data_IF_158982561018
#
_entry.id   IF_158982561018
#
_cell.length_a   1.000
_cell.length_b   1.000
_cell.length_c   1.000
_cell.angle_alpha   90.00
_cell.angle_beta   90.00
_cell.angle_gamma   90.00
#
_symmetry.space_group_name_H-M   'P 1'
#
loop_
_entity.id
_entity.type
_entity.pdbx_description
1 polymer ?
#
# COMPACT_ATOMS: atom_id res chain seq x y z
N UNK A 1 -0.58 18.77 -12.34
CA UNK A 1 -0.28 18.33 -10.94
C UNK A 1 0.06 19.78 -10.55
N UNK A 2 -1.01 20.63 -9.50
CA UNK A 2 -0.89 21.32 -8.74
C UNK A 2 -0.69 20.60 -7.32
N UNK A 3 0.37 20.73 -6.67
CA UNK A 3 0.71 20.09 -5.41
C UNK A 3 0.73 21.07 -4.79
N UNK A 4 0.23 21.17 -3.70
CA UNK A 4 0.22 21.27 -1.93
C UNK A 4 1.64 22.04 -1.50
N UNK A 5 2.02 22.43 -0.67
CA UNK A 5 3.48 22.67 0.07
C UNK A 5 3.45 21.26 0.73
N UNK A 6 2.56 20.98 1.23
CA UNK A 6 2.57 19.41 1.90
C UNK A 6 2.86 18.64 0.90
N UNK A 7 2.48 17.96 -0.06
CA UNK A 7 2.55 17.59 -0.96
C UNK A 7 3.54 17.34 -1.76
N UNK A 8 4.20 18.63 -2.22
CA UNK A 8 5.51 18.48 -2.41
C UNK A 8 6.59 18.56 -2.17
N UNK A 9 6.40 18.67 -0.43
CA UNK A 9 7.49 18.18 0.33
C UNK A 9 7.44 16.46 0.61
N UNK A 10 6.46 15.99 0.72
CA UNK A 10 6.14 14.83 0.38
C UNK A 10 7.03 14.14 -0.57
N UNK A 11 6.79 14.84 -2.21
CA UNK A 11 7.53 14.07 -3.10
C UNK A 11 8.94 14.42 -3.23
N UNK A 12 9.22 15.51 -2.42
CA UNK A 12 10.87 15.62 -2.23
C UNK A 12 11.19 14.94 -1.23
N UNK A 13 10.53 14.07 -0.44
CA UNK A 13 11.42 13.19 0.63
C UNK A 13 11.47 13.65 2.19
N UNK A 14 11.08 14.75 2.26
CA UNK A 14 10.87 15.39 3.64
C UNK A 14 10.49 15.08 4.89
N UNK A 15 9.39 13.75 4.28
CA UNK A 15 8.55 13.05 4.58
C UNK A 15 9.14 11.19 4.76
N UNK A 16 10.25 10.96 4.52
CA UNK A 16 10.85 9.72 4.59
C UNK A 16 10.52 9.18 2.94
N UNK A 17 11.15 8.32 2.53
CA UNK A 17 11.36 7.59 1.38
C UNK A 17 10.24 6.67 1.07
N UNK A 18 10.09 5.84 2.24
CA UNK A 18 8.52 5.80 1.50
C UNK A 18 7.53 6.12 1.06
N UNK A 19 7.28 7.16 2.21
CA UNK A 19 6.12 8.10 1.52
C UNK A 19 6.31 9.01 0.16
N UNK A 20 8.07 9.02 0.10
CA UNK A 20 8.16 9.99 -1.51
C UNK A 20 8.06 8.67 -2.38
N UNK A 21 8.50 7.59 -2.17
CA UNK A 21 7.89 6.33 -3.02
C UNK A 21 6.43 6.50 -3.20
N UNK A 22 5.39 6.32 -2.65
CA UNK A 22 4.13 6.52 -2.47
C UNK A 22 3.69 8.00 -3.39
N UNK A 23 4.49 8.61 -3.18
CA UNK A 23 4.07 10.14 -3.57
C UNK A 23 4.31 10.12 -5.16
N UNK A 24 5.77 9.84 -5.25
CA UNK A 24 5.91 9.34 -6.91
C UNK A 24 4.90 8.43 -7.94
N UNK A 25 4.65 7.63 -7.12
CA UNK A 25 3.57 6.60 -7.86
C UNK A 25 2.21 7.82 -8.25
N UNK A 26 1.82 8.56 -7.06
CA UNK A 26 0.42 9.12 -7.43
C UNK A 26 0.73 10.05 -8.19
N UNK A 27 1.62 10.55 -8.19
CA UNK A 27 1.68 12.29 -8.62
C UNK A 27 1.89 11.47 -10.23
N UNK A 28 2.79 10.61 -10.45
CA UNK A 28 2.41 9.80 -12.16
C UNK A 28 1.32 9.38 -12.63
N UNK A 29 0.40 8.83 -11.77
CA UNK A 29 -0.66 8.19 -11.99
C UNK A 29 -1.51 9.62 -12.59
N UNK A 30 -1.75 10.65 -11.59
CA UNK A 30 -2.15 11.88 -12.01
C UNK A 30 -2.00 12.77 -13.06
N UNK A 31 -0.65 12.87 -13.61
CA UNK A 31 -0.07 12.93 -14.69
C UNK A 31 -1.01 12.63 -15.68
N UNK A 32 -0.74 10.97 -15.54
CA UNK A 32 -0.98 9.79 -16.35
C UNK A 32 -2.83 9.99 -17.36
N UNK A 33 -3.47 10.87 -16.09
CA UNK A 33 -4.97 10.64 -16.15
C UNK A 33 -5.03 12.40 -16.61
N UNK A 34 -4.03 12.94 -16.58
CA UNK A 34 -4.35 14.62 -16.68
C UNK A 34 -5.13 15.60 -15.84
N UNK A 35 -4.93 14.27 -14.41
CA UNK A 35 -5.38 15.03 -13.19
C UNK A 35 -4.97 16.53 -12.86
N UNK A 36 -5.54 17.75 -12.21
CA UNK A 36 -5.14 19.10 -11.80
C UNK A 36 -4.69 18.93 -10.89
N UNK A 37 -5.12 18.71 -10.11
CA UNK A 37 -4.47 18.54 -8.40
C UNK A 37 -5.14 17.02 -7.70
N UNK A 38 -4.50 16.95 -6.54
CA UNK A 38 -5.26 15.66 -5.59
C UNK A 38 -6.23 15.95 -4.59
N UNK A 39 -7.24 15.73 -4.15
CA UNK A 39 -8.15 15.10 -3.70
C UNK A 39 -7.88 14.60 -2.31
N UNK A 40 -7.76 15.40 -1.50
CA UNK A 40 -7.36 14.74 -0.05
C UNK A 40 -8.87 14.33 0.47
N UNK A 41 -8.52 12.99 1.19
CA UNK A 41 -9.26 12.05 1.81
C UNK A 41 -9.58 11.99 3.29
N UNK A 42 -10.02 11.63 4.11
CA UNK A 42 -10.72 11.46 5.64
C UNK A 42 -9.89 10.00 5.97
N UNK A 43 -10.72 8.90 4.98
CA UNK A 43 -10.26 7.46 5.19
C UNK A 43 -9.99 6.74 3.90
N UNK A 44 -9.37 5.55 3.89
CA UNK A 44 -9.48 4.83 3.19
C UNK A 44 -9.63 3.58 3.43
N UNK A 45 -9.78 2.52 2.65
CA UNK A 45 -9.97 0.98 2.54
C UNK A 45 -9.05 0.45 1.91
N UNK A 46 -8.22 -0.47 1.92
CA UNK A 46 -7.30 -1.42 1.05
C UNK A 46 -7.76 -2.40 0.85
N UNK A 47 -8.47 -2.82 -0.37
CA UNK A 47 -9.36 -4.09 -1.06
C UNK A 47 -7.98 -5.24 -1.67
N UNK A 48 -6.70 -4.40 -2.25
CA UNK A 48 -6.01 -5.68 -2.54
C UNK A 48 -4.91 -5.77 -0.97
N UNK A 49 -5.00 -6.41 -0.32
CA UNK A 49 -4.50 -7.42 0.73
C UNK A 49 -4.72 -8.52 0.64
N UNK A 50 -5.39 -8.90 -0.29
CA UNK A 50 -5.16 -10.55 -0.59
C UNK A 50 -3.83 -10.77 -1.34
N UNK A 51 -3.00 -11.97 -0.75
CA UNK A 51 -1.90 -12.19 -1.20
C UNK A 51 -1.86 -13.26 -2.79
N UNK A 52 -3.33 -13.55 -2.86
CA UNK A 52 -4.16 -14.52 -4.15
C UNK A 52 -4.33 -13.09 -5.02
N UNK A 53 -4.64 -11.98 -5.03
CA UNK A 53 -4.78 -11.23 -6.17
C UNK A 53 -3.54 -10.28 -6.30
N UNK A 54 -2.85 -10.43 -5.31
CA UNK A 54 -1.50 -9.40 -5.74
C UNK A 54 -0.32 -9.94 -6.14
N UNK A 55 -0.19 -11.56 -5.92
CA UNK A 55 0.80 -12.31 -5.65
C UNK A 55 2.17 -11.81 -5.64
N UNK A 56 3.41 -12.57 -6.14
CA UNK A 56 4.52 -12.13 -5.02
C UNK A 56 4.99 -10.68 -5.41
N UNK A 57 4.56 -9.75 -6.84
CA UNK A 57 4.72 -8.50 -6.56
C UNK A 57 3.64 -7.49 -6.08
N UNK A 58 2.74 -8.17 -5.61
CA UNK A 58 2.12 -7.28 -4.88
C UNK A 58 2.58 -7.30 -3.16
N UNK A 59 3.43 -8.32 -2.85
CA UNK A 59 4.05 -8.95 -1.27
C UNK A 59 5.22 -7.91 -1.30
N UNK A 60 5.93 -7.93 -2.70
CA UNK A 60 7.27 -6.99 -2.88
C UNK A 60 7.04 -5.84 -2.54
N UNK A 61 6.13 -5.39 -3.49
CA UNK A 61 5.81 -4.01 -3.09
C UNK A 61 5.68 -3.12 -1.80
N UNK A 62 4.84 -4.11 -1.05
CA UNK A 62 4.12 -3.62 0.36
C UNK A 62 5.35 -4.22 1.14
N UNK A 63 6.11 -4.93 0.95
CA UNK A 63 7.30 -5.40 1.96
C UNK A 63 8.43 -3.96 1.75
N UNK A 64 8.91 -3.54 0.15
CA UNK A 64 9.44 -2.22 0.24
C UNK A 64 9.01 -1.37 0.67
N UNK A 65 7.56 -1.13 0.84
CA UNK A 65 7.05 -0.14 1.24
C UNK A 65 7.25 0.23 2.69
N UNK A 66 7.24 -1.50 3.53
CA UNK A 66 7.36 -1.33 4.95
C UNK A 66 8.96 -1.13 5.39
N UNK A 67 9.51 -1.58 4.47
CA UNK A 67 11.48 -1.04 4.70
C UNK A 67 11.87 0.12 4.59
N UNK A 68 10.93 0.68 3.88
CA UNK A 68 11.58 2.05 3.15
C UNK A 68 10.16 3.19 4.82
N UNK A 69 10.32 2.39 5.67
CA UNK A 69 9.55 2.95 6.63
C UNK A 69 7.88 3.94 6.63
N UNK A 70 7.73 3.49 5.59
CA UNK A 70 5.84 4.08 5.14
C UNK A 70 4.80 3.72 6.06
N UNK A 71 4.18 4.60 6.00
CA UNK A 71 3.02 4.87 7.59
C UNK A 71 1.99 5.36 6.50
N UNK A 72 0.76 4.90 6.90
CA UNK A 72 -0.69 5.09 6.27
C UNK A 72 -0.85 6.19 7.14
N UNK A 73 -1.27 7.46 6.60
CA UNK A 73 -1.48 8.75 6.71
C UNK A 73 -2.89 9.41 6.96
N UNK A 74 -3.96 8.48 7.27
CA UNK A 74 -5.41 8.33 7.58
C UNK A 74 -6.22 7.37 7.98
N UNK A 75 -6.94 6.91 9.00
CA UNK A 75 -7.43 5.93 8.93
C UNK A 75 -7.22 5.00 7.95
N UNK A 76 -6.86 3.87 8.17
CA UNK A 76 -6.75 2.77 6.94
C UNK A 76 -7.66 1.64 7.37
N UNK A 77 -8.80 0.95 6.84
CA UNK A 77 -8.64 -0.66 7.30
C UNK A 77 -8.66 -1.62 6.06
N UNK A 78 -8.36 -2.44 6.19
CA UNK A 78 -7.85 -3.61 5.40
C UNK A 78 -9.35 -4.83 5.06
N UNK A 79 -9.27 -4.98 3.52
CA UNK A 79 -10.31 -5.99 3.33
C UNK A 79 -9.77 -7.59 4.31
N UNK A 80 -10.29 -8.39 3.47
CA UNK A 80 -9.88 -10.20 4.22
C UNK A 80 -8.40 -10.25 3.57
N UNK A 81 -8.30 -11.35 4.18
CA UNK A 81 -6.95 -11.88 3.97
C UNK A 81 -7.37 -13.16 3.40
N UNK A 82 -5.75 -13.65 2.99
CA UNK A 82 -6.19 -14.59 1.71
C UNK A 82 -6.13 -16.28 2.26
N UNK A 83 -6.43 -16.29 3.78
CA UNK A 83 -6.07 -17.22 4.81
C UNK A 83 -6.92 -16.66 6.25
N UNK A 84 -7.31 -17.66 6.83
CA UNK A 84 -7.77 -17.77 7.99
C UNK A 84 -6.43 -17.38 9.28
N UNK A 85 -6.56 -16.03 10.21
CA UNK A 85 -5.13 -15.94 10.86
C UNK A 85 -4.57 -16.98 11.50
N UNK A 86 -5.86 -17.96 12.29
CA UNK A 86 -5.48 -19.02 13.53
C UNK A 86 -5.51 -20.09 12.89
N UNK A 87 -6.65 -20.00 12.32
CA UNK A 87 -6.67 -21.72 12.22
C UNK A 87 -6.74 -21.83 9.87
N UNK A 88 -5.74 -21.76 9.49
CA UNK A 88 -5.64 -21.22 8.26
C UNK A 88 -4.85 -23.32 7.93
N UNK A 89 -4.34 -23.84 9.07
CA UNK A 89 -3.64 -25.25 8.68
C UNK A 89 -4.89 -26.49 8.53
N UNK A 90 -5.87 -25.82 9.68
CA UNK A 90 -7.31 -26.79 9.38
C UNK A 90 -8.15 -26.48 7.99
N UNK A 91 -7.96 -25.83 7.53
CA UNK A 91 -8.97 -25.44 6.31
C UNK A 91 -7.36 -26.07 5.05
N UNK A 92 -6.67 -26.69 5.31
CA UNK A 92 -5.82 -27.24 4.12
C UNK A 92 -4.66 -25.99 3.70
N UNK A 93 -4.41 -25.25 3.75
CA UNK A 93 -3.85 -23.78 2.95
C UNK A 93 -1.85 -24.43 3.71
N UNK A 94 -1.36 -24.36 2.67
CA UNK A 94 -0.25 -24.71 3.16
C UNK A 94 0.67 -23.87 3.84
N UNK A 95 1.98 -24.07 4.61
CA UNK A 95 2.48 -23.07 5.40
C UNK A 95 3.47 -21.93 4.54
N UNK A 96 3.73 -22.81 3.89
CA UNK A 96 4.45 -21.89 2.54
C UNK A 96 3.19 -20.81 2.22
N UNK A 97 2.05 -20.99 2.00
CA UNK A 97 1.26 -19.95 1.50
C UNK A 97 1.07 -18.91 2.41
N UNK A 98 0.66 -19.93 3.45
CA UNK A 98 0.15 -18.99 5.04
C UNK A 98 1.67 -17.85 5.33
N UNK A 99 2.96 -18.30 5.53
CA UNK A 99 3.95 -17.15 5.66
C UNK A 99 3.81 -16.17 4.30
N UNK A 100 3.40 -16.47 3.18
CA UNK A 100 3.21 -15.21 2.58
C UNK A 100 2.19 -14.37 3.15
N UNK A 101 1.13 -15.02 3.15
CA UNK A 101 -0.12 -14.03 3.62
C UNK A 101 0.12 -13.24 4.83
N UNK A 102 0.38 -13.81 5.82
CA UNK A 102 1.34 -13.39 6.91
C UNK A 102 1.86 -12.10 6.66
N UNK A 103 2.85 -12.03 6.24
CA UNK A 103 3.51 -11.05 5.42
C UNK A 103 2.90 -9.62 4.57
N UNK A 104 2.14 -10.28 3.95
CA UNK A 104 1.61 -9.28 3.05
C UNK A 104 0.38 -8.46 4.24
#
# INVERSE_FOLDING_TARGET
MNLTRVESEMLAGKAGAGCRLAMEIIVRLGELYKASALIAIAQAHIDGCLYEAVGEAGLAFAEKLAALGAKVRVPTTLNATSRDIDDWAEHGVSAGYAEKCRRM
#
